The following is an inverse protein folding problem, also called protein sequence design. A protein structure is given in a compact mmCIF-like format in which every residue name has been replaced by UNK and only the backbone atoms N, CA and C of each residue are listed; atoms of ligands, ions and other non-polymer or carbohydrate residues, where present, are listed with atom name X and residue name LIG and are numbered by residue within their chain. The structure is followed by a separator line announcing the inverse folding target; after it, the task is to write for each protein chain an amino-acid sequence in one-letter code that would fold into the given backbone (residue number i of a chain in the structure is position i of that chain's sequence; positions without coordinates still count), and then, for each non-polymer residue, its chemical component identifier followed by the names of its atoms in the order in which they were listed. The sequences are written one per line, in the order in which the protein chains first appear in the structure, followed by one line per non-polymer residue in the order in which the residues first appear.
data_IF_447793642502
#
_entry.id   IF_447793642502
#
_cell.length_a   1.000
_cell.length_b   1.000
_cell.length_c   1.000
_cell.angle_alpha   90.00
_cell.angle_beta   90.00
_cell.angle_gamma   90.00
#
_symmetry.space_group_name_H-M   'P 1'
#
loop_
_entity.id
_entity.type
_entity.pdbx_description
1 polymer ?
#
# COMPACT_ATOMS: atom_id res chain seq x y z
N UNK A 1 0.41 -9.94 5.56
CA UNK A 1 0.36 -9.24 4.48
C UNK A 1 -0.11 -9.35 3.21
N UNK A 2 -0.15 -10.46 2.43
CA UNK A 2 -0.78 -10.50 1.32
C UNK A 2 -1.76 -10.13 1.44
N UNK A 3 -3.03 -10.85 2.12
CA UNK A 3 -4.31 -10.54 2.05
C UNK A 3 -4.89 -8.97 2.42
N UNK A 4 -3.90 -8.40 3.44
CA UNK A 4 -4.41 -7.42 3.58
C UNK A 4 -4.11 -6.01 2.25
N UNK A 5 -3.00 -6.33 1.68
CA UNK A 5 -2.96 -5.84 0.51
C UNK A 5 -3.92 -5.87 -0.71
N UNK A 6 -4.23 -7.12 -0.86
CA UNK A 6 -5.35 -7.77 -1.83
C UNK A 6 -6.60 -6.90 -1.46
N UNK A 7 -6.74 -6.88 -0.17
CA UNK A 7 -8.39 -6.45 0.56
C UNK A 7 -8.02 -4.98 0.24
N UNK A 8 -7.16 -3.97 0.79
CA UNK A 8 -6.73 -2.70 0.47
C UNK A 8 -7.09 -2.12 -1.39
N UNK A 9 -6.94 -3.15 -2.35
CA UNK A 9 -6.69 -3.16 -3.24
C UNK A 9 -7.58 -2.94 -3.92
N UNK A 10 -8.85 -3.88 -3.62
CA UNK A 10 -10.45 -4.29 -3.68
C UNK A 10 -11.06 -2.83 -3.09
N UNK A 11 -10.54 -2.60 -1.61
CA UNK A 11 -11.52 -1.07 -0.93
C UNK A 11 -11.05 0.25 -2.05
N UNK A 12 -9.69 0.56 -2.20
CA UNK A 12 -9.53 1.57 -3.12
C UNK A 12 -9.97 1.33 -5.06
N UNK A 13 -10.31 -0.09 -5.47
CA UNK A 13 -10.80 -0.42 -6.83
C UNK A 13 -9.58 -0.27 -7.43
N UNK A 14 -8.59 -0.27 -6.94
CA UNK A 14 -7.56 -0.49 -7.69
C UNK A 14 -7.59 -1.40 -8.84
N UNK A 15 -7.60 -1.62 -9.74
CA UNK A 15 -7.75 -2.44 -11.01
C UNK A 15 -7.02 -2.87 -12.01
N UNK A 16 -5.77 -2.11 -12.05
CA UNK A 16 -4.36 -3.12 -12.66
C UNK A 16 -3.47 -3.93 -12.13
N UNK A 17 -2.16 -3.93 -12.77
CA UNK A 17 -1.56 -4.40 -11.61
C UNK A 17 -0.95 -3.90 -10.51
N UNK A 18 -0.52 -4.57 -9.59
CA UNK A 18 -0.21 -4.22 -8.38
C UNK A 18 1.32 -3.82 -7.60
N UNK A 19 1.98 -2.93 -7.28
CA UNK A 19 2.90 -2.71 -6.87
C UNK A 19 3.21 -2.53 -5.49
N UNK A 20 3.84 -3.03 -4.51
CA UNK A 20 3.93 -3.03 -3.23
C UNK A 20 5.95 -2.71 -2.66
N UNK A 21 5.62 -1.97 -1.81
CA UNK A 21 7.11 -1.49 -1.08
C UNK A 21 7.48 -2.90 -0.38
N UNK A 22 8.53 -2.71 0.47
CA UNK A 22 8.78 -3.56 1.51
C UNK A 22 8.09 -2.73 2.86
N UNK A 23 7.84 -3.88 3.70
CA UNK A 23 6.88 -3.93 4.63
C UNK A 23 7.82 -3.29 6.01
N UNK A 24 7.19 -2.45 6.59
CA UNK A 24 7.85 -0.99 7.60
C UNK A 24 7.12 -1.40 8.95
N UNK A 25 7.81 -0.96 10.09
CA UNK A 25 7.22 -1.05 11.17
C UNK A 25 6.65 0.88 11.00
N UNK A 26 5.19 0.66 11.34
CA UNK A 26 4.23 1.76 11.71
C UNK A 26 4.40 2.20 13.46
N UNK A 27 4.65 3.76 13.24
CA UNK A 27 4.91 4.42 14.84
C UNK A 27 3.51 5.10 14.74
N UNK A 28 3.10 5.06 13.49
CA UNK A 28 1.50 6.15 13.59
C UNK A 28 0.46 5.27 12.47
N UNK A 29 -0.69 4.88 13.03
CA UNK A 29 -1.35 3.98 12.17
C UNK A 29 -1.95 3.10 12.66
N UNK A 30 -3.16 2.77 11.92
CA UNK A 30 -4.28 1.59 12.58
C UNK A 30 -3.71 0.06 12.87
N UNK A 31 -2.07 0.01 12.67
CA UNK A 31 -1.42 -1.08 13.05
C UNK A 31 -0.47 -1.05 13.21
N UNK A 32 -0.01 -1.98 13.37
CA UNK A 32 1.87 -2.09 13.72
C UNK A 32 3.03 -1.36 12.36
N UNK A 33 1.98 -2.46 11.72
CA UNK A 33 3.38 -2.41 10.39
C UNK A 33 2.52 -2.14 9.00
N UNK A 34 3.08 -1.13 8.43
CA UNK A 34 2.44 -0.80 6.75
C UNK A 34 3.58 -1.13 5.56
N UNK A 35 2.31 -1.51 4.56
CA UNK A 35 3.53 -1.34 3.18
C UNK A 35 2.47 -0.46 2.65
N UNK A 36 3.68 0.44 1.22
CA UNK A 36 3.04 1.07 0.25
C UNK A 36 2.05 0.22 -0.73
N UNK A 37 1.33 0.62 -1.60
CA UNK A 37 0.37 -0.09 -2.18
C UNK A 37 0.26 1.18 -3.19
N UNK A 38 0.49 0.91 -4.69
CA UNK A 38 -0.18 1.55 -5.81
C UNK A 38 -0.28 0.97 -7.21
N UNK A 39 -1.06 1.34 -7.99
CA UNK A 39 -1.22 0.65 -9.13
C UNK A 39 -0.41 0.79 -10.29
N UNK A 40 0.53 0.06 -11.20
CA UNK A 40 1.20 -0.10 -11.99
C UNK A 40 0.50 0.26 -13.47
N UNK A 41 1.34 1.23 -13.52
CA UNK A 41 0.93 1.45 -15.77
C UNK A 41 0.67 2.75 -15.76
N UNK A 42 0.70 3.52 -17.45
CA UNK A 42 0.49 4.92 -17.13
C UNK A 42 -0.95 5.36 -17.15
N UNK A 43 -2.13 4.51 -16.84
CA UNK A 43 -3.20 4.86 -16.44
C UNK A 43 -3.53 5.05 -15.33
N UNK A 44 -2.36 4.80 -14.35
CA UNK A 44 -2.62 5.27 -12.55
C UNK A 44 -2.16 6.75 -12.96
N UNK A 45 -3.55 7.23 -13.34
CA UNK A 45 -3.52 8.82 -13.40
C UNK A 45 -3.31 9.46 -12.25
N UNK A 46 -1.44 9.88 -11.70
CA UNK A 46 -1.34 10.27 -10.10
C UNK A 46 -0.98 8.89 -9.57
N UNK A 47 0.34 9.16 -9.27
CA UNK A 47 0.94 8.14 -8.60
C UNK A 47 0.13 7.75 -6.91
N UNK A 48 -0.67 7.94 -7.08
CA UNK A 48 -1.36 7.69 -5.87
C UNK A 48 -1.16 6.69 -5.25
N UNK A 49 0.00 6.54 -3.97
CA UNK A 49 0.72 6.11 -3.28
C UNK A 49 -0.24 6.03 -2.46
N UNK A 50 -0.81 4.22 -1.70
CA UNK A 50 -1.12 4.16 -0.25
C UNK A 50 -0.44 3.35 0.95
N UNK A 51 -0.93 3.94 1.82
CA UNK A 51 -0.59 3.06 3.06
C UNK A 51 -1.45 1.68 3.37
N UNK A 52 -0.94 0.82 3.22
CA UNK A 52 -1.63 -0.26 3.88
C UNK A 52 -1.38 -0.86 5.25
N UNK A 53 -1.54 -0.68 6.77
CA UNK A 53 -1.78 -1.30 7.99
C UNK A 53 -2.15 -2.54 8.12
N UNK A 54 -1.31 -3.14 8.40
CA UNK A 54 -1.55 -4.25 9.55
C UNK A 54 -0.65 -4.96 10.96
N UNK A 55 -1.28 -5.29 10.84
CA UNK A 55 -0.45 -6.08 11.81
C UNK A 55 -0.22 -7.72 12.23
N UNK A 56 0.45 -8.45 11.75
CA UNK A 56 1.23 -9.52 11.17
C UNK A 56 0.47 -9.84 10.06
N UNK A 57 -0.81 -10.43 10.28
CA UNK A 57 -1.34 -11.18 8.52
C UNK A 57 -2.49 -10.41 8.99
N UNK A 58 -3.42 -9.76 9.80
CA UNK A 58 -4.41 -8.86 9.87
C UNK A 58 -4.98 -7.44 9.13
N UNK A 59 -5.42 -7.35 8.43
CA UNK A 59 -5.34 -5.91 7.39
C UNK A 59 -6.34 -4.75 8.89
N UNK A 60 -5.57 -3.92 8.84
CA UNK A 60 -6.28 -3.15 10.04
C UNK A 60 -6.54 -1.57 9.10
N UNK A 61 -6.34 -1.29 7.65
CA UNK A 61 -7.16 -0.15 7.11
C UNK A 61 -5.95 0.54 6.23
N UNK A 62 -6.53 0.89 5.23
CA UNK A 62 -5.42 1.86 3.98
C UNK A 62 -6.13 3.20 4.33
N UNK A 63 -4.53 4.22 4.24
CA UNK A 63 -4.88 5.46 3.76
C UNK A 63 -3.78 6.24 3.14
N UNK A 64 -4.45 7.19 1.77
CA UNK A 64 -3.78 7.89 0.80
C UNK A 64 -2.42 8.52 2.08
N UNK A 65 -0.92 7.96 0.88
CA UNK A 65 0.13 8.52 1.20
C UNK A 65 0.21 10.04 1.35
N UNK A 66 -0.90 11.38 1.45
CA UNK A 66 -0.45 12.65 2.10
C UNK A 66 0.38 12.52 3.24
N UNK A 67 0.62 11.86 3.90
CA UNK A 67 1.34 11.78 4.72
C UNK A 67 2.80 10.79 4.89
N UNK A 68 2.75 10.51 3.24
CA UNK A 68 4.54 9.88 3.70
C UNK A 68 4.64 9.98 1.95
N UNK A 69 5.68 10.94 1.87
CA UNK A 69 6.61 11.20 0.75
C UNK A 69 8.15 9.58 0.65
N UNK A 70 7.65 8.94 1.75
CA UNK A 70 7.98 7.67 2.43
C UNK A 70 7.76 6.79 1.65
N UNK A 71 6.28 6.23 1.23
CA UNK A 71 6.29 5.66 0.25
C UNK A 71 6.59 5.66 -1.52
N UNK A 72 6.36 7.07 -2.13
CA UNK A 72 6.56 7.25 -3.57
C UNK A 72 8.19 7.47 -3.55
N UNK A 73 8.87 7.23 -2.91
CA UNK A 73 10.89 7.47 -2.88
C UNK A 73 10.95 5.82 -2.92
N UNK A 74 10.35 5.18 -2.45
CA UNK A 74 10.63 3.51 -1.64
C UNK A 74 11.14 2.61 -3.65
N UNK A 75 11.76 1.68 -3.12
CA UNK A 75 11.64 0.35 -4.54
C UNK A 75 10.33 0.13 -4.38
N UNK A 76 10.11 0.08 -5.94
CA UNK A 76 8.59 -1.01 -5.87
C UNK A 76 8.67 -2.12 -6.39
N UNK A 77 8.06 -3.17 -5.94
CA UNK A 77 8.19 -4.61 -6.68
C UNK A 77 6.74 -5.22 -6.79
N UNK A 78 6.55 -5.47 -8.31
CA UNK A 78 5.28 -6.21 -8.41
C UNK A 78 4.91 -7.18 -7.10
N UNK A 79 3.63 -7.16 -7.41
CA UNK A 79 2.77 -7.90 -5.83
C UNK A 79 2.03 -8.85 -7.20
N UNK A 80 2.65 -10.05 -6.58
CA UNK A 80 2.23 -11.56 -7.36
C UNK A 80 1.36 -12.15 -6.34
#
# INVERSE_FOLDING_TARGET
MKEGVTKAAAEIKLTGGLETSAVRHSDHGPGSYFACLRQRGPSAGGRTAYSVFFDDDSYKGIQSSVISDACEAEPWVPFN
#
